data_IF_225648258687
#
_entry.id   IF_225648258687
#
_cell.length_a   1.000
_cell.length_b   1.000
_cell.length_c   1.000
_cell.angle_alpha   90.00
_cell.angle_beta   90.00
_cell.angle_gamma   90.00
#
_symmetry.space_group_name_H-M   'P 1'
#
loop_
_entity.id
_entity.type
_entity.pdbx_description
1 polymer ?
#
# COMPACT_ATOMS: atom_id res chain seq x y z
N UNK A 1 2.93 -6.82 -23.31
CA UNK A 1 4.56 -6.06 -23.21
C UNK A 1 5.65 -7.56 -24.12
N UNK A 2 6.38 -6.82 -24.80
CA UNK A 2 8.08 -7.80 -25.21
C UNK A 2 7.82 -9.06 -23.84
N UNK A 3 8.18 -10.25 -24.17
CA UNK A 3 8.13 -11.27 -23.47
C UNK A 3 9.58 -10.67 -22.32
N UNK A 4 9.93 -11.17 -21.76
CA UNK A 4 11.48 -10.78 -20.60
C UNK A 4 11.39 -9.45 -20.42
N UNK A 5 10.32 -8.75 -19.91
CA UNK A 5 10.82 -7.30 -19.38
C UNK A 5 9.65 -7.26 -18.95
N UNK A 6 9.74 -6.27 -17.45
CA UNK A 6 8.65 -6.40 -16.13
C UNK A 6 7.67 -4.92 -16.80
N UNK A 7 6.23 -4.43 -16.56
CA UNK A 7 5.91 -3.65 -16.45
C UNK A 7 6.94 -2.37 -15.70
N UNK A 8 7.34 -2.60 -14.27
CA UNK A 8 8.62 -1.23 -14.02
C UNK A 8 9.42 -0.56 -14.95
N UNK A 9 10.18 -2.41 -15.48
CA UNK A 9 10.85 -1.65 -16.10
C UNK A 9 10.47 -0.84 -17.41
N UNK A 10 9.59 -2.06 -18.36
CA UNK A 10 9.00 -1.48 -19.42
C UNK A 10 8.46 0.73 -19.04
N UNK A 11 7.86 0.88 -17.65
CA UNK A 11 7.92 2.42 -17.30
C UNK A 11 9.19 3.01 -17.60
N UNK A 12 9.90 2.42 -16.89
CA UNK A 12 11.59 3.12 -16.98
C UNK A 12 11.67 2.81 -18.70
N UNK A 13 11.98 2.49 -19.05
CA UNK A 13 12.09 2.55 -20.74
C UNK A 13 11.40 3.71 -21.67
N UNK A 14 10.36 3.56 -21.00
CA UNK A 14 9.47 4.99 -21.97
C UNK A 14 10.20 6.45 -21.41
N UNK A 15 10.52 6.57 -20.25
CA UNK A 15 11.14 7.55 -19.83
C UNK A 15 12.81 8.06 -20.71
N UNK A 16 13.67 6.67 -20.84
CA UNK A 16 14.41 6.65 -21.45
C UNK A 16 14.73 7.22 -22.98
N UNK A 17 13.35 6.60 -23.45
CA UNK A 17 12.79 7.00 -24.98
C UNK A 17 12.31 8.47 -25.34
N UNK A 18 12.37 9.69 -24.55
CA UNK A 18 12.29 10.48 -24.08
C UNK A 18 11.21 11.32 -24.73
N UNK A 19 9.61 11.05 -24.85
CA UNK A 19 9.03 11.53 -25.32
C UNK A 19 8.01 12.52 -24.40
N UNK A 20 8.22 12.29 -23.25
CA UNK A 20 7.85 12.82 -22.09
C UNK A 20 8.70 12.89 -20.87
N UNK A 21 9.24 13.77 -20.19
CA UNK A 21 10.02 13.88 -19.14
C UNK A 21 8.83 13.25 -17.96
N UNK A 22 9.33 12.36 -17.29
CA UNK A 22 9.05 11.84 -15.85
C UNK A 22 7.07 11.67 -15.69
N UNK A 23 7.66 13.11 -15.55
CA UNK A 23 6.53 14.06 -14.44
C UNK A 23 5.16 13.99 -15.53
N UNK A 24 5.39 14.11 -16.74
CA UNK A 24 4.49 14.22 -17.72
C UNK A 24 3.20 12.86 -17.73
N UNK A 25 3.94 11.84 -17.72
CA UNK A 25 3.59 10.55 -17.79
C UNK A 25 2.69 10.24 -16.64
N UNK A 26 3.37 10.76 -14.88
CA UNK A 26 2.41 10.83 -13.99
C UNK A 26 1.26 11.50 -14.26
N UNK A 27 1.06 12.78 -14.59
CA UNK A 27 0.10 13.99 -15.20
C UNK A 27 -0.86 12.97 -15.93
N UNK A 28 -0.29 12.40 -17.11
CA UNK A 28 -1.48 11.95 -17.91
C UNK A 28 -2.03 11.19 -17.06
N UNK A 29 -1.13 10.29 -16.21
CA UNK A 29 -1.84 9.25 -15.45
C UNK A 29 -3.01 9.70 -14.26
N UNK A 30 -2.45 10.61 -13.63
CA UNK A 30 -3.60 11.30 -13.27
C UNK A 30 -4.34 11.59 -13.45
N UNK A 31 -4.78 12.61 -14.73
CA UNK A 31 -5.63 12.92 -15.24
C UNK A 31 -6.71 11.92 -16.25
N UNK A 32 -6.59 10.83 -16.52
CA UNK A 32 -7.17 9.39 -16.35
C UNK A 32 -7.75 8.73 -15.48
N UNK A 33 -7.36 9.28 -14.68
CA UNK A 33 -8.26 8.78 -13.26
C UNK A 33 -8.72 9.44 -12.48
N UNK A 34 -8.57 10.90 -12.84
CA UNK A 34 -9.49 12.16 -12.31
C UNK A 34 -11.03 11.47 -12.26
N UNK A 35 -11.74 11.37 -13.72
CA UNK A 35 -12.86 10.90 -14.06
C UNK A 35 -13.56 10.13 -13.46
N UNK A 36 -12.90 9.33 -12.91
CA UNK A 36 -13.16 7.58 -11.97
C UNK A 36 -14.11 8.32 -10.74
N UNK A 37 -15.35 7.21 -10.68
CA UNK A 37 -16.27 7.29 -9.78
C UNK A 37 -16.22 5.89 -8.66
N UNK A 38 -17.04 5.97 -7.59
CA UNK A 38 -17.23 5.12 -6.87
C UNK A 38 -18.19 4.19 -7.08
N UNK A 39 -18.12 2.62 -7.03
CA UNK A 39 -19.09 1.71 -7.01
C UNK A 39 -19.67 1.25 -6.09
N UNK A 40 -20.50 0.76 -5.67
CA UNK A 40 -21.22 -0.08 -4.29
C UNK A 40 -20.09 -0.37 -3.32
N UNK A 41 -19.75 -1.14 -4.29
CA UNK A 41 -18.58 -2.46 -3.65
C UNK A 41 -17.30 -1.02 -2.22
N UNK A 42 -17.05 -0.30 -3.08
CA UNK A 42 -16.27 0.32 -2.51
C UNK A 42 -16.87 1.30 -1.67
N UNK A 43 -18.26 1.17 -0.99
CA UNK A 43 -18.86 2.19 -0.17
C UNK A 43 -18.93 1.17 0.95
N UNK A 44 -18.87 0.17 0.61
CA UNK A 44 -19.40 -1.37 1.45
C UNK A 44 -18.01 -1.19 2.29
N UNK A 45 -16.88 -1.32 1.69
CA UNK A 45 -16.06 -2.13 2.10
C UNK A 45 -15.55 -1.65 2.98
N UNK A 46 -15.15 0.35 2.27
CA UNK A 46 -14.72 1.14 3.15
C UNK A 46 -16.12 1.62 4.32
N UNK A 47 -16.79 1.66 4.50
CA UNK A 47 -17.87 1.69 5.74
C UNK A 47 -17.73 0.58 7.03
N UNK A 48 -16.94 -0.49 6.26
CA UNK A 48 -16.73 -1.57 7.27
C UNK A 48 -15.51 -1.04 7.75
N UNK A 49 -14.56 -0.34 7.24
CA UNK A 49 -13.24 -0.71 7.58
C UNK A 49 -13.32 0.67 8.95
N UNK A 50 -14.18 1.62 7.94
CA UNK A 50 -14.37 2.91 9.10
C UNK A 50 -15.34 2.51 10.31
N UNK A 51 -16.05 1.43 9.97
CA UNK A 51 -17.20 0.71 11.30
C UNK A 51 -15.77 -0.03 12.45
N UNK A 52 -14.76 -0.50 11.61
CA UNK A 52 -14.19 -1.63 12.80
C UNK A 52 -12.75 -0.39 13.13
N UNK A 53 -12.91 0.95 12.92
CA UNK A 53 -12.08 1.92 13.18
C UNK A 53 -10.52 1.70 12.68
N UNK A 54 -10.55 1.18 11.39
CA UNK A 54 -9.03 0.41 10.98
C UNK A 54 -8.86 1.42 9.54
N UNK A 55 -7.56 1.23 10.04
CA UNK A 55 -6.63 2.30 8.47
C UNK A 55 -6.60 1.44 7.52
N UNK A 56 -6.80 2.02 6.50
CA UNK A 56 -6.44 1.20 4.80
C UNK A 56 -5.56 1.57 4.34
N UNK A 57 -4.29 0.50 3.36
CA UNK A 57 -3.55 0.91 2.77
C UNK A 57 -3.97 0.56 1.20
N UNK A 58 -3.13 1.20 0.61
CA UNK A 58 -3.83 1.23 -0.93
C UNK A 58 -2.46 1.30 -1.95
N UNK A 59 -2.13 0.52 -3.13
CA UNK A 59 -1.56 0.95 -3.58
C UNK A 59 -2.23 1.78 -5.11
N UNK A 60 -3.35 1.99 -5.46
CA UNK A 60 -4.02 2.48 -6.33
C UNK A 60 -3.79 4.12 -6.30
N UNK A 61 -3.53 4.53 -6.88
CA UNK A 61 -3.31 5.99 -7.13
C UNK A 61 -4.65 7.11 -7.55
N UNK A 62 -5.88 6.69 -7.88
CA UNK A 62 -7.08 7.56 -7.56
C UNK A 62 -7.53 7.85 -6.33
N UNK A 63 -8.74 8.64 -5.82
CA UNK A 63 -9.55 8.96 -5.38
C UNK A 63 -10.83 8.56 -4.90
N UNK A 64 -11.03 7.41 -5.37
CA UNK A 64 -12.35 6.73 -5.21
C UNK A 64 -12.95 6.57 -3.98
N UNK A 65 -11.67 6.29 -3.26
CA UNK A 65 -12.20 5.18 -1.79
C UNK A 65 -12.24 6.48 -0.34
N UNK A 66 -11.74 7.72 -0.77
CA UNK A 66 -12.27 8.77 -0.22
C UNK A 66 -13.33 9.30 -0.63
N UNK A 67 -13.56 9.45 -2.24
CA UNK A 67 -14.98 9.71 -2.22
C UNK A 67 -15.75 9.27 -1.86
N UNK A 68 -15.73 8.07 -2.14
CA UNK A 68 -17.22 7.10 -1.84
C UNK A 68 -17.10 7.08 -0.05
N UNK A 69 -16.61 7.94 1.05
CA UNK A 69 -17.43 8.44 2.27
C UNK A 69 -17.21 9.70 2.27
N UNK A 70 -16.60 10.27 1.29
CA UNK A 70 -16.85 12.11 1.68
C UNK A 70 -15.38 12.47 2.62
N UNK A 71 -14.54 11.59 2.15
CA UNK A 71 -13.40 12.03 3.44
C UNK A 71 -12.52 12.93 2.86
N UNK A 72 -11.79 13.66 4.30
CA UNK A 72 -11.29 15.00 3.97
C UNK A 72 -10.18 14.71 3.80
N UNK A 73 -8.88 15.20 3.51
CA UNK A 73 -7.60 15.05 3.80
C UNK A 73 -6.55 15.38 5.08
N UNK A 74 -5.98 14.99 5.50
CA UNK A 74 -5.39 15.18 6.64
C UNK A 74 -3.74 14.84 6.66
N UNK A 75 -2.97 15.25 7.73
CA UNK A 75 -1.86 14.66 7.46
C UNK A 75 -1.17 14.58 9.31
N UNK A 76 -0.46 13.47 9.04
CA UNK A 76 0.15 13.29 10.50
C UNK A 76 0.90 13.96 11.16
N UNK A 77 2.33 14.49 10.11
CA UNK A 77 2.76 15.40 10.69
C UNK A 77 3.41 16.49 9.21
N UNK A 78 3.72 17.08 9.22
CA UNK A 78 3.28 18.80 8.31
C UNK A 78 4.82 19.10 7.98
N UNK A 79 5.91 18.92 9.28
CA UNK A 79 7.15 18.92 9.15
C UNK A 79 7.84 18.36 7.99
N UNK A 80 7.76 16.84 7.81
CA UNK A 80 8.51 15.87 7.22
C UNK A 80 7.64 15.72 5.53
N UNK A 81 6.48 16.59 6.08
CA UNK A 81 5.83 16.18 4.50
C UNK A 81 6.69 16.74 3.31
N UNK A 82 6.30 15.97 2.09
CA UNK A 82 6.57 16.13 0.81
C UNK A 82 6.02 15.83 -0.37
N UNK A 83 5.54 16.23 -1.17
CA UNK A 83 4.54 16.22 -2.37
C UNK A 83 5.52 14.71 -3.08
N UNK A 84 6.41 14.99 -3.00
CA UNK A 84 6.87 13.18 -3.61
C UNK A 84 6.92 11.87 -2.89
N UNK A 85 6.88 12.27 -1.40
CA UNK A 85 6.90 11.07 -0.87
C UNK A 85 5.31 11.50 0.45
N UNK A 86 4.10 11.37 -0.02
CA UNK A 86 3.05 11.65 0.99
C UNK A 86 2.95 11.27 1.90
N UNK A 87 3.67 10.75 2.77
CA UNK A 87 3.81 9.22 3.54
C UNK A 87 3.20 9.17 4.31
N UNK A 88 2.94 10.94 5.18
CA UNK A 88 2.45 10.89 6.35
C UNK A 88 0.50 11.71 5.95
N UNK A 89 0.34 11.88 4.89
CA UNK A 89 -0.87 12.15 3.98
C UNK A 89 -1.90 11.10 3.89
N UNK A 90 -3.16 11.68 4.38
CA UNK A 90 -4.25 10.51 4.20
C UNK A 90 -5.24 11.34 4.25
N UNK A 91 -6.32 10.16 3.92
CA UNK A 91 -7.66 10.82 3.91
C UNK A 91 -8.88 9.92 4.93
N UNK A 92 -9.49 10.84 5.66
CA UNK A 92 -9.79 10.16 7.05
C UNK A 92 -11.45 11.47 7.77
N UNK A 93 -11.82 10.98 8.79
CA UNK A 93 -13.24 11.34 9.16
C UNK A 93 -12.66 12.71 9.97
N UNK A 94 -11.42 13.01 10.43
CA UNK A 94 -10.69 13.65 11.34
C UNK A 94 -9.37 13.62 11.67
N UNK A 95 -8.75 14.68 12.10
CA UNK A 95 -7.11 14.72 12.59
C UNK A 95 -6.83 13.21 13.67
N UNK A 96 -5.99 12.95 13.30
CA UNK A 96 -5.50 11.39 14.04
C UNK A 96 -4.43 12.07 14.82
N UNK A 97 -3.74 11.59 15.79
CA UNK A 97 -2.82 11.52 16.63
C UNK A 97 -1.64 10.99 15.95
N UNK A 98 -1.59 9.70 15.37
CA UNK A 98 -0.77 8.77 14.70
C UNK A 98 -1.34 7.93 13.71
N UNK A 99 -0.45 7.54 12.53
CA UNK A 99 -1.22 6.72 11.15
C UNK A 99 -2.45 5.33 11.73
N UNK A 100 -2.06 5.38 12.92
CA UNK A 100 -2.47 3.64 13.65
C UNK A 100 -3.68 3.74 14.64
N UNK A 101 -4.10 5.03 14.72
CA UNK A 101 -5.15 5.55 15.60
C UNK A 101 -6.63 5.47 15.37
N UNK A 102 -7.18 5.40 13.93
CA UNK A 102 -7.78 5.36 13.71
C UNK A 102 -8.42 5.10 12.50
N UNK A 103 -9.46 4.72 12.18
CA UNK A 103 -9.66 5.02 10.36
C UNK A 103 -9.15 5.92 9.32
N UNK A 104 -8.26 5.45 8.58
CA UNK A 104 -7.83 6.69 7.44
C UNK A 104 -7.17 5.77 6.35
N UNK A 105 -7.20 6.82 5.19
CA UNK A 105 -7.10 5.64 3.67
C UNK A 105 -5.60 6.55 3.62
N UNK A 106 -4.36 5.56 3.30
CA UNK A 106 -3.22 5.81 3.03
C UNK A 106 -2.44 5.26 1.72
N UNK A 107 -1.78 6.22 0.93
CA UNK A 107 -1.32 5.72 -0.18
C UNK A 107 0.35 5.14 -0.34
N UNK A 108 0.34 3.85 -0.75
CA UNK A 108 1.68 3.57 -0.35
C UNK A 108 2.38 3.90 -1.69
N UNK A 109 1.83 4.02 -3.05
CA UNK A 109 2.19 4.40 -4.57
C UNK A 109 2.06 5.25 -4.88
N UNK A 110 1.83 6.41 -4.20
CA UNK A 110 1.13 7.85 -4.22
C UNK A 110 -0.21 7.83 -4.78
N UNK A 111 0.02 9.29 -5.15
CA UNK A 111 -1.50 9.20 -5.68
C UNK A 111 -2.30 10.69 -6.32
N UNK A 112 -2.84 10.92 -6.90
CA UNK A 112 -3.59 11.73 -8.62
C UNK A 112 -3.37 13.46 -8.12
N UNK A 113 -3.56 13.44 -6.70
CA UNK A 113 -3.55 14.94 -5.85
C UNK A 113 -1.99 15.27 -5.97
N UNK A 114 -0.85 14.62 -5.91
CA UNK A 114 0.58 14.37 -6.26
C UNK A 114 1.37 14.23 -6.67
N UNK A 115 0.85 14.01 -8.50
CA UNK A 115 1.56 13.39 -9.73
C UNK A 115 3.05 13.18 -9.19
N UNK A 116 3.63 13.78 -8.49
CA UNK A 116 5.24 13.63 -8.19
C UNK A 116 5.33 12.24 -7.63
N UNK A 117 4.53 12.17 -6.60
CA UNK A 117 4.23 10.95 -5.69
C UNK A 117 3.91 9.34 -6.85
N UNK A 118 3.49 9.70 -7.68
CA UNK A 118 3.01 7.95 -8.67
C UNK A 118 4.29 7.19 -8.40
N UNK A 119 4.44 6.22 -8.00
CA UNK A 119 5.37 5.38 -8.45
C UNK A 119 4.53 4.33 -9.54
N UNK A 120 5.86 4.42 -10.64
CA UNK A 120 5.09 3.27 -11.83
C UNK A 120 6.49 2.49 -12.31
N UNK A 121 7.81 3.10 -11.80
CA UNK A 121 8.67 2.34 -12.25
C UNK A 121 9.53 1.51 -11.38
N UNK A 122 10.93 0.90 -12.21
CA UNK A 122 11.53 0.43 -10.58
C UNK A 122 12.52 1.15 -10.37
N UNK A 123 12.95 2.21 -10.54
CA UNK A 123 13.54 3.36 -10.78
C UNK A 123 12.81 3.99 -9.10
N UNK A 124 11.46 4.35 -9.68
CA UNK A 124 10.44 4.97 -8.35
C UNK A 124 10.49 3.93 -7.21
N UNK A 125 10.42 2.59 -7.40
CA UNK A 125 10.41 1.97 -6.09
C UNK A 125 11.70 1.82 -5.55
N UNK A 126 12.88 1.76 -6.22
CA UNK A 126 13.98 1.81 -6.19
C UNK A 126 14.38 3.27 -4.56
N UNK A 127 13.94 4.16 -5.17
CA UNK A 127 14.03 5.50 -4.24
C UNK A 127 13.15 5.10 -2.92
N UNK A 128 11.51 4.82 -3.59
CA UNK A 128 10.91 4.07 -2.76
C UNK A 128 11.73 2.87 -1.36
N UNK A 129 12.57 2.34 -1.85
CA UNK A 129 13.13 1.05 -1.02
C UNK A 129 13.90 2.24 -0.29
N UNK A 130 14.90 2.62 -0.85
CA UNK A 130 15.77 3.98 0.03
C UNK A 130 15.31 4.43 1.44
N UNK A 131 14.27 5.09 0.97
CA UNK A 131 13.55 6.15 1.91
C UNK A 131 13.23 5.34 3.14
N UNK A 132 12.33 4.18 2.82
CA UNK A 132 11.98 3.22 3.47
C UNK A 132 13.11 2.73 4.61
N UNK A 133 13.97 2.23 4.08
CA UNK A 133 15.06 1.61 4.85
C UNK A 133 15.61 2.27 5.63
N UNK A 134 15.70 3.66 5.11
CA UNK A 134 16.33 4.59 6.08
C UNK A 134 15.89 5.44 7.53
N UNK A 135 14.48 5.38 7.22
CA UNK A 135 13.40 5.34 8.28
C UNK A 135 13.51 4.50 8.93
N UNK A 136 13.82 3.34 8.98
CA UNK A 136 13.41 1.73 9.73
C UNK A 136 14.98 1.63 10.43
N UNK A 137 16.19 2.15 9.83
CA UNK A 137 17.43 1.69 10.44
C UNK A 137 17.36 3.20 12.17
N UNK A 138 16.53 4.51 11.71
CA UNK A 138 16.48 5.04 12.91
C UNK A 138 15.34 4.90 13.85
N UNK A 139 15.59 3.97 14.53
CA UNK A 139 15.27 3.63 15.32
C UNK A 139 13.98 2.34 15.93
N UNK A 140 13.27 1.94 14.32
CA UNK A 140 12.46 0.91 14.16
C UNK A 140 13.17 -0.34 15.03
N UNK A 141 14.26 -0.70 14.79
CA UNK A 141 15.22 -1.99 15.04
C UNK A 141 15.61 -1.43 16.29
N UNK A 142 15.40 -0.41 17.53
CA UNK A 142 15.82 -0.45 18.59
C UNK A 142 14.85 -0.71 19.67
N UNK A 143 15.36 -0.75 20.66
CA UNK A 143 14.13 -0.17 21.97
C UNK A 143 13.45 0.39 22.28
N UNK A 144 13.57 1.40 21.50
CA UNK A 144 12.69 2.53 21.72
C UNK A 144 11.46 2.59 21.58
N UNK A 145 10.43 3.79 21.98
CA UNK A 145 9.05 3.63 21.78
C UNK A 145 8.76 4.10 20.21
N UNK A 146 9.90 5.24 20.15
CA UNK A 146 9.89 6.03 18.84
C UNK A 146 10.92 5.79 17.88
N UNK A 147 10.49 5.94 16.13
CA UNK A 147 11.42 5.49 15.50
C UNK A 147 10.74 6.75 13.80
N UNK A 148 11.34 6.89 13.16
CA UNK A 148 10.95 8.27 12.36
C UNK A 148 9.86 7.61 11.50
N UNK A 149 9.97 6.83 11.13
CA UNK A 149 8.65 6.34 10.20
C UNK A 149 7.29 6.26 10.93
N UNK A 150 7.09 6.78 12.42
CA UNK A 150 5.86 5.94 13.45
C UNK A 150 4.67 7.18 12.69
N UNK A 151 5.12 8.54 12.32
CA UNK A 151 3.95 9.31 11.34
C UNK A 151 3.51 9.25 9.93
N UNK A 152 4.11 7.62 9.32
CA UNK A 152 3.55 7.62 8.30
C UNK A 152 3.45 6.49 8.35
N UNK A 153 2.70 5.93 6.73
CA UNK A 153 1.77 4.63 6.76
C UNK A 153 2.69 3.60 6.67
N UNK A 154 4.10 3.50 6.76
CA UNK A 154 4.51 2.35 7.20
C UNK A 154 4.71 1.37 8.79
N UNK A 155 3.81 2.78 9.59
CA UNK A 155 3.50 2.48 10.66
C UNK A 155 2.35 1.22 11.08
N UNK A 156 1.09 1.39 10.07
CA UNK A 156 0.46 0.80 10.23
C UNK A 156 0.94 -0.78 9.35
N UNK A 157 1.82 -0.74 8.44
CA UNK A 157 2.89 -1.39 7.62
C UNK A 157 2.92 -2.86 8.39
N UNK A 158 4.03 -1.81 9.60
CA UNK A 158 5.16 -2.97 10.42
C UNK A 158 4.00 -3.40 11.31
N UNK A 159 3.53 -2.42 11.82
CA UNK A 159 2.97 -2.68 13.44
C UNK A 159 1.79 -3.18 14.03
N UNK A 160 1.04 -2.89 12.74
CA UNK A 160 -0.20 -3.55 12.98
C UNK A 160 -0.41 -5.37 12.14
N UNK A 161 -1.56 -5.82 12.37
CA UNK A 161 -2.32 -6.82 12.14
C UNK A 161 -2.56 -6.36 10.24
N UNK A 162 -2.40 -7.09 9.35
CA UNK A 162 -2.54 -6.83 8.12
C UNK A 162 -3.86 -8.16 7.28
N UNK A 163 -4.57 -6.83 6.70
CA UNK A 163 -5.89 -8.30 5.75
C UNK A 163 -5.49 -7.43 4.52
N UNK A 164 -4.94 -8.54 3.67
CA UNK A 164 -4.57 -8.21 1.95
C UNK A 164 -4.88 -8.73 1.07
N UNK A 165 -6.04 -8.14 0.39
CA UNK A 165 -6.91 -8.19 -0.88
C UNK A 165 -6.72 -7.57 -1.57
N UNK A 166 -7.32 -7.74 -3.04
CA UNK A 166 -7.23 -7.04 -4.32
C UNK A 166 -5.96 -6.75 -5.00
N UNK A 167 -4.55 -7.44 -4.26
CA UNK A 167 -3.56 -6.91 -4.61
C UNK A 167 -3.28 -8.85 -5.47
N UNK A 168 -2.89 -9.07 -6.51
CA UNK A 168 -2.32 -10.35 -7.10
C UNK A 168 -1.24 -10.88 -6.71
N UNK A 169 -0.12 -10.24 -6.07
CA UNK A 169 0.94 -10.31 -5.20
C UNK A 169 2.43 -10.70 -5.99
N UNK A 170 2.11 -10.51 -7.72
CA UNK A 170 2.95 -11.21 -8.28
C UNK A 170 4.41 -10.22 -8.52
N UNK A 171 5.22 -10.70 -9.36
CA UNK A 171 6.68 -10.41 -9.08
C UNK A 171 7.13 -8.58 -9.30
N UNK A 172 6.29 -8.43 -10.13
CA UNK A 172 6.22 -7.01 -10.68
C UNK A 172 5.77 -6.08 -9.34
N UNK A 173 4.90 -6.65 -7.73
CA UNK A 173 4.66 -5.95 -6.64
C UNK A 173 5.95 -5.16 -5.92
N UNK A 174 6.91 -4.83 -6.29
CA UNK A 174 8.18 -5.12 -6.20
C UNK A 174 8.46 -4.35 -4.73
N UNK A 175 7.81 -3.52 -4.55
CA UNK A 175 8.01 -2.59 -3.42
C UNK A 175 7.09 -2.94 -2.10
N UNK A 176 6.00 -3.55 -2.69
CA UNK A 176 5.05 -3.96 -1.60
C UNK A 176 5.67 -5.42 -0.70
N UNK A 177 6.17 -6.54 -1.90
CA UNK A 177 7.25 -7.52 -1.49
C UNK A 177 8.13 -7.23 -0.70
N UNK A 178 8.94 -6.41 -1.15
CA UNK A 178 10.06 -5.78 0.05
C UNK A 178 9.62 -5.21 1.27
N UNK A 179 8.76 -4.30 1.24
CA UNK A 179 8.19 -4.41 2.81
C UNK A 179 7.77 -5.08 3.33
N UNK A 180 7.03 -6.54 2.99
CA UNK A 180 6.70 -7.68 3.72
C UNK A 180 7.87 -8.27 3.72
N UNK A 181 8.71 -8.84 3.03
CA UNK A 181 10.11 -9.00 3.62
C UNK A 181 10.60 -8.27 4.85
N UNK A 182 10.47 -7.16 4.72
CA UNK A 182 11.30 -6.64 6.02
C UNK A 182 10.74 -6.33 7.29
N UNK A 183 9.15 -6.22 7.01
CA UNK A 183 8.74 -6.52 8.13
C UNK A 183 8.60 -8.47 8.60
N UNK A 184 8.39 -9.01 8.08
CA UNK A 184 8.72 -10.57 8.18
C UNK A 184 10.40 -10.72 9.17
N UNK A 185 11.01 -9.57 8.56
CA UNK A 185 12.48 -10.24 9.39
C UNK A 185 12.40 -9.20 10.50
N UNK A 186 12.17 -8.10 10.50
CA UNK A 186 11.63 -7.41 11.93
C UNK A 186 11.22 -7.93 12.76
N UNK A 187 9.91 -9.24 12.26
CA UNK A 187 9.44 -10.07 13.59
C UNK A 187 9.82 -11.03 13.60
N UNK A 188 11.24 -11.94 12.61
CA UNK A 188 11.62 -12.84 13.29
C UNK A 188 13.11 -11.73 14.42
N UNK A 189 13.42 -11.08 14.15
CA UNK A 189 14.38 -10.19 14.98
C UNK A 189 13.63 -9.35 16.60
N UNK A 190 12.14 -9.33 16.28
CA UNK A 190 11.55 -8.97 17.84
C UNK A 190 9.82 -9.88 17.54
N UNK A 191 10.56 -11.40 18.08
CA UNK A 191 9.23 -12.22 17.97
C UNK A 191 8.26 -11.59 19.06
N UNK A 192 8.22 -11.25 20.25
CA UNK A 192 7.34 -10.44 21.08
C UNK A 192 6.42 -9.39 19.89
N UNK A 193 6.56 -8.42 19.13
CA UNK A 193 6.37 -7.47 18.67
C UNK A 193 5.57 -8.25 17.11
N UNK A 194 5.48 -9.35 17.04
CA UNK A 194 4.46 -10.08 15.59
C UNK A 194 3.19 -9.45 15.84
N UNK A 195 2.65 -9.25 14.17
CA UNK A 195 1.38 -9.27 14.38
C UNK A 195 0.58 -10.18 13.32
N UNK A 196 -0.35 -10.17 13.45
CA UNK A 196 -0.81 -11.52 12.45
C UNK A 196 -1.07 -10.44 11.17
N UNK A 197 -1.51 -11.89 9.94
CA UNK A 197 -1.45 -11.33 8.60
C UNK A 197 -2.52 -12.35 8.00
N UNK A 198 -2.89 -12.05 6.69
CA UNK A 198 -3.95 -12.84 5.96
C UNK A 198 -3.89 -12.27 4.64
N UNK A 199 -3.85 -12.89 3.72
CA UNK A 199 -4.09 -13.17 2.39
C UNK A 199 -5.37 -13.09 1.84
N UNK A 200 -6.27 -12.13 0.98
CA UNK A 200 -7.21 -13.05 0.80
C UNK A 200 -7.54 -13.49 -0.62
N UNK A 201 -7.93 -14.33 -0.89
CA UNK A 201 -7.78 -14.52 -2.63
C UNK A 201 -8.77 -15.72 -3.13
N UNK A 202 -9.27 -15.65 -4.04
CA UNK A 202 -10.18 -16.49 -4.79
C UNK A 202 -9.18 -17.37 -5.52
N UNK A 203 -8.14 -17.32 -5.58
CA UNK A 203 -6.98 -18.60 -6.56
C UNK A 203 -7.27 -19.28 -5.64
N UNK A 204 -7.28 -20.72 -6.19
CA UNK A 204 -7.46 -22.19 -5.48
C UNK A 204 -5.90 -22.51 -4.98
N UNK A 205 -5.50 -23.44 -4.36
CA UNK A 205 -4.15 -24.21 -4.04
C UNK A 205 -3.55 -24.55 -4.95
N UNK A 206 -4.51 -24.96 -6.13
CA UNK A 206 -4.08 -25.54 -7.47
C UNK A 206 -3.74 -24.81 -8.29
N UNK A 207 -4.59 -23.56 -8.54
CA UNK A 207 -3.76 -22.71 -9.61
C UNK A 207 -2.97 -21.74 -8.93
N UNK A 208 -2.63 -21.86 -7.82
CA UNK A 208 -1.46 -20.65 -6.99
C UNK A 208 -0.23 -21.41 -6.88
N UNK A 209 1.06 -20.79 -7.98
CA UNK A 209 2.10 -20.89 -8.11
C UNK A 209 2.89 -21.18 -6.97
N UNK A 210 3.82 -22.42 -6.69
CA UNK A 210 4.46 -22.77 -5.79
C UNK A 210 5.40 -21.15 -4.89
N UNK A 211 5.99 -20.40 -6.13
CA UNK A 211 6.95 -19.14 -6.03
C UNK A 211 5.72 -18.59 -4.65
N UNK A 212 4.35 -18.27 -5.10
CA UNK A 212 3.49 -16.94 -4.72
C UNK A 212 3.24 -17.98 -3.43
N UNK A 213 2.97 -19.32 -3.53
CA UNK A 213 2.29 -19.71 -2.17
C UNK A 213 4.10 -19.91 -0.97
N UNK A 214 5.00 -20.06 -1.29
CA UNK A 214 6.44 -20.47 -0.84
C UNK A 214 6.05 -18.44 -0.11
N UNK A 215 6.25 -17.25 -0.94
CA UNK A 215 6.50 -15.96 -0.67
C UNK A 215 5.32 -15.86 0.67
N UNK A 216 4.01 -15.85 -0.01
CA UNK A 216 2.98 -15.56 1.28
C UNK A 216 3.15 -15.97 2.89
N UNK A 217 3.25 -17.93 2.84
CA UNK A 217 4.28 -18.17 3.84
C UNK A 217 5.27 -17.91 4.72
N UNK A 218 6.29 -17.32 4.08
CA UNK A 218 7.53 -17.04 4.45
C UNK A 218 7.57 -15.76 5.09
N UNK A 219 6.73 -14.91 3.99
CA UNK A 219 6.24 -13.57 5.38
C UNK A 219 5.65 -13.15 5.99
N UNK A 220 4.82 -14.77 6.02
CA UNK A 220 3.75 -14.51 7.57
C UNK A 220 2.40 -14.13 7.21
N UNK A 221 2.36 -14.28 5.76
CA UNK A 221 0.78 -14.26 5.77
C UNK A 221 0.19 -15.57 5.29
N UNK A 222 -1.22 -15.59 6.57
CA UNK A 222 -2.39 -17.14 6.57
C UNK A 222 -3.49 -16.37 5.10
N UNK A 223 -3.84 -17.90 4.02
CA UNK A 223 -4.09 -17.23 3.20
C UNK A 223 -5.70 -17.65 3.29
N UNK A 224 -6.42 -16.66 3.17
CA UNK A 224 -8.21 -16.99 3.11
C UNK A 224 -8.56 -17.77 1.95
N UNK A 225 -9.30 -18.59 1.33
CA UNK A 225 -9.64 -18.48 0.28
C UNK A 225 -11.15 -18.07 0.42
N UNK A 226 -11.37 -17.99 -0.86
CA UNK A 226 -13.06 -17.29 -0.86
C UNK A 226 -13.42 -17.82 -2.36
N UNK A 227 -14.83 -18.14 -2.55
CA UNK A 227 -15.54 -18.87 -3.78
C UNK A 227 -15.30 -17.70 -4.82
N UNK A 228 -15.88 -16.22 -4.34
CA UNK A 228 -15.97 -15.06 -5.16
C UNK A 228 -15.13 -13.27 -4.30
N UNK A 229 -14.84 -12.66 -5.03
CA UNK A 229 -14.70 -11.54 -4.80
C UNK A 229 -16.15 -11.11 -3.85
N UNK A 230 -17.44 -11.41 -4.37
CA UNK A 230 -19.04 -10.94 -3.84
C UNK A 230 -18.43 -11.20 -2.30
N UNK A 231 -18.30 -12.49 -2.19
CA UNK A 231 -17.80 -12.95 -0.64
C UNK A 231 -17.25 -11.87 0.21
N UNK A 232 -16.19 -11.15 -0.39
CA UNK A 232 -15.13 -10.32 0.32
C UNK A 232 -16.11 -8.74 0.77
N UNK A 233 -17.12 -8.60 -0.60
CA UNK A 233 -17.75 -6.93 -0.25
C UNK A 233 -19.01 -6.96 0.74
N UNK A 234 -19.54 -8.57 0.56
CA UNK A 234 -20.78 -8.81 1.32
C UNK A 234 -21.10 -9.48 2.71
N UNK A 235 -20.32 -10.54 2.29
CA UNK A 235 -20.42 -11.28 3.69
C UNK A 235 -19.10 -12.13 4.92
N UNK A 236 -18.03 -11.17 4.17
CA UNK A 236 -17.25 -11.63 4.74
C UNK A 236 -15.88 -10.96 5.91
N UNK A 237 -17.01 -10.09 6.41
CA UNK A 237 -16.67 -9.04 7.90
C UNK A 237 -17.47 -9.04 8.49
N UNK A 238 -18.40 -10.56 8.50
CA UNK A 238 -19.39 -10.86 9.61
C UNK A 238 -19.20 -11.43 10.89
#
# INVERSE_FOLDING_TARGET
>A
MPLGLSMTEFYDLLDIQGSTANYAIQKEAARLLADWSFQPHHQHFMAKARELNAPVLTTNFDLILPKSLQLEQYYTDTKGFSDFYPWSTYYGDQQLENPASGFGIWYINGFVRYPRSIRLGLSHYMGCVERARSLMAKGLYAAHKHWEGEQTWLEILLNRSLCIFGLAMEENEVFIRWLLIERAKYFKKFPDRKKAGWYVSTETPEARSAGKALFLKNVGLDVVELNSYDELYKDAWG
#
